data_IF_912446440358
#
_entry.id   IF_912446440358
#
_cell.length_a   1.000
_cell.length_b   1.000
_cell.length_c   1.000
_cell.angle_alpha   90.00
_cell.angle_beta   90.00
_cell.angle_gamma   90.00
#
_symmetry.space_group_name_H-M   'P 1'
#
loop_
_entity.id
_entity.type
_entity.pdbx_description
1 polymer ?
#
# COMPACT_ATOMS: atom_id res chain seq x y z
N UNK A 1 -8.65 -14.74 10.46
CA UNK A 1 -9.06 -13.34 11.02
C UNK A 1 -9.20 -12.29 11.21
N UNK A 2 -9.43 -11.31 11.05
CA UNK A 2 -8.95 -10.10 10.73
C UNK A 2 -9.12 -9.60 12.67
N UNK A 3 -7.99 -8.47 13.17
CA UNK A 3 -7.54 -8.16 13.97
C UNK A 3 -9.00 -6.95 14.13
N UNK A 4 -10.11 -7.57 15.08
CA UNK A 4 -10.94 -6.50 15.17
C UNK A 4 -10.54 -5.14 15.37
N UNK A 5 -11.30 -3.84 14.48
CA UNK A 5 -10.55 -2.63 15.07
C UNK A 5 -10.54 -1.65 16.32
N UNK A 6 -11.32 -2.80 17.15
CA UNK A 6 -11.05 -2.56 18.69
C UNK A 6 -10.13 -3.01 19.39
N UNK A 7 -8.87 -3.85 18.51
CA UNK A 7 -7.73 -4.55 18.95
C UNK A 7 -6.79 -3.65 18.35
N UNK A 8 -6.24 -2.81 17.18
CA UNK A 8 -5.77 -1.88 16.57
C UNK A 8 -6.15 -0.69 17.14
N UNK A 9 -7.42 -0.27 17.16
CA UNK A 9 -7.75 1.20 18.53
C UNK A 9 -6.87 0.83 19.77
N UNK A 10 -6.93 -0.17 20.87
CA UNK A 10 -6.17 -0.34 21.80
C UNK A 10 -4.64 -0.96 21.61
N UNK A 11 -4.17 -1.49 20.58
CA UNK A 11 -2.66 -1.22 20.24
C UNK A 11 -2.62 -0.20 19.64
N UNK A 12 -2.80 0.84 19.07
CA UNK A 12 -2.27 1.88 18.46
C UNK A 12 -2.51 3.04 19.64
N UNK A 13 -3.32 2.96 20.77
CA UNK A 13 -3.29 3.91 22.01
C UNK A 13 -2.59 3.53 23.02
N UNK A 14 -1.39 2.46 22.72
CA UNK A 14 -0.91 1.78 23.62
C UNK A 14 0.88 2.49 23.60
N UNK A 15 1.16 2.52 24.78
CA UNK A 15 2.59 3.44 24.90
C UNK A 15 3.96 2.86 23.53
N UNK A 16 4.02 1.38 23.43
CA UNK A 16 4.73 0.73 22.62
C UNK A 16 4.04 0.63 21.25
N UNK A 17 3.13 0.97 20.75
CA UNK A 17 2.67 1.40 19.70
C UNK A 17 2.94 2.75 18.80
N UNK A 18 3.74 3.47 20.14
CA UNK A 18 3.73 5.29 19.65
C UNK A 18 4.61 5.44 18.58
N UNK A 19 5.74 4.69 18.84
CA UNK A 19 7.11 4.57 17.86
C UNK A 19 6.60 4.11 16.32
N UNK A 20 5.98 3.05 16.38
CA UNK A 20 5.02 2.51 15.15
C UNK A 20 4.86 3.29 14.47
N UNK A 21 3.56 3.96 14.95
CA UNK A 21 2.67 5.01 14.47
C UNK A 21 3.68 6.34 13.94
N UNK A 22 4.47 6.58 15.13
CA UNK A 22 5.38 8.22 14.59
C UNK A 22 6.59 7.48 12.96
N UNK A 23 6.57 6.02 12.94
CA UNK A 23 7.36 5.76 11.65
C UNK A 23 6.61 5.70 10.19
N UNK A 24 5.56 5.29 11.15
CA UNK A 24 4.33 4.94 9.66
C UNK A 24 4.03 6.45 9.12
N UNK A 25 3.55 7.17 10.33
CA UNK A 25 3.48 9.06 9.86
C UNK A 25 4.26 9.63 9.15
N UNK A 26 5.80 9.24 9.44
CA UNK A 26 7.07 9.81 8.78
C UNK A 26 7.33 9.68 7.23
N UNK A 27 6.84 8.03 6.81
CA UNK A 27 6.76 7.65 5.60
C UNK A 27 5.81 8.22 4.96
N UNK A 28 4.53 8.03 5.68
CA UNK A 28 3.02 8.64 4.62
C UNK A 28 3.69 10.16 4.25
N UNK A 29 4.20 10.87 5.23
CA UNK A 29 4.16 12.53 5.17
C UNK A 29 5.60 12.65 4.29
N UNK A 30 6.29 11.59 4.07
CA UNK A 30 7.76 11.81 3.16
C UNK A 30 6.91 11.56 1.58
N UNK A 31 5.94 10.92 1.46
CA UNK A 31 5.13 10.25 0.47
C UNK A 31 4.07 11.54 -0.08
N UNK A 32 3.29 12.01 0.73
CA UNK A 32 2.26 12.90 0.58
C UNK A 32 2.31 14.15 1.95
N UNK A 33 3.43 15.03 1.26
CA UNK A 33 3.76 15.86 1.87
C UNK A 33 2.47 16.48 2.47
N UNK A 34 1.64 17.31 1.00
CA UNK A 34 0.93 17.97 1.04
C UNK A 34 -0.48 16.92 0.80
N UNK A 35 -1.44 17.62 1.47
CA UNK A 35 -2.75 16.92 0.40
C UNK A 35 -3.85 17.87 0.41
N UNK A 36 -3.13 19.66 0.55
CA UNK A 36 -4.42 20.42 0.20
C UNK A 36 -5.08 20.78 -1.31
N UNK A 37 -6.44 21.00 -1.00
CA UNK A 37 -7.35 20.83 -2.11
C UNK A 37 -7.66 19.56 -2.80
N UNK A 38 -7.41 18.38 -1.99
CA UNK A 38 -7.69 17.01 -2.68
C UNK A 38 -8.68 16.59 -1.31
N UNK A 39 -9.56 15.74 -2.39
CA UNK A 39 -10.47 14.52 -1.87
C UNK A 39 -9.67 12.88 -1.75
N UNK A 40 -9.69 12.70 -0.22
CA UNK A 40 -8.97 11.48 0.40
C UNK A 40 -10.15 10.81 0.63
N UNK A 41 -10.03 9.74 0.42
CA UNK A 41 -10.43 7.97 0.89
C UNK A 41 -9.43 7.59 2.12
N UNK A 42 -9.64 7.19 3.24
CA UNK A 42 -9.10 6.16 4.24
C UNK A 42 -10.09 5.52 4.69
N UNK A 43 -9.23 4.06 3.92
CA UNK A 43 -9.85 2.81 4.31
C UNK A 43 -9.02 1.88 5.52
N UNK A 44 -9.98 1.80 6.65
CA UNK A 44 -9.20 1.08 7.51
C UNK A 44 -8.85 1.71 8.55
N UNK A 45 -7.59 1.44 9.04
CA UNK A 45 -7.25 2.49 10.38
C UNK A 45 -6.72 3.61 10.34
N UNK A 46 -7.34 4.69 9.30
CA UNK A 46 -6.44 5.70 8.52
C UNK A 46 -6.82 7.11 9.60
N UNK A 47 -7.41 6.95 10.58
CA UNK A 47 -7.58 8.39 11.00
C UNK A 47 -6.45 9.32 11.68
N UNK A 48 -6.12 8.61 12.93
CA UNK A 48 -4.89 8.99 12.97
C UNK A 48 -3.68 9.38 12.15
N UNK A 49 -3.69 9.14 11.01
CA UNK A 49 -2.61 9.32 10.16
C UNK A 49 -3.13 10.19 9.22
N UNK A 50 -4.18 10.65 8.73
CA UNK A 50 -5.16 11.47 8.38
C UNK A 50 -5.30 13.00 8.86
N UNK A 51 -5.21 12.81 10.10
CA UNK A 51 -5.60 14.04 11.17
C UNK A 51 -4.94 15.03 11.04
N UNK A 52 -3.94 14.92 10.35
CA UNK A 52 -2.65 15.96 10.14
C UNK A 52 -3.13 16.73 9.22
N UNK A 53 -4.01 16.17 7.64
CA UNK A 53 -4.06 17.07 6.60
C UNK A 53 -6.09 17.26 6.70
N UNK A 54 -6.44 17.26 8.21
CA UNK A 54 -7.66 17.77 7.98
C UNK A 54 -8.41 19.29 7.89
N UNK A 55 -6.96 20.08 8.24
CA UNK A 55 -7.03 21.60 7.62
C UNK A 55 -6.73 21.64 6.58
N UNK A 56 -6.05 21.24 5.46
CA UNK A 56 -5.33 21.28 4.28
C UNK A 56 -6.35 20.60 2.84
N UNK A 57 -6.59 18.96 3.44
CA UNK A 57 -7.37 18.31 2.12
C UNK A 57 -8.69 18.99 1.89
N UNK A 58 -9.43 18.78 0.70
CA UNK A 58 -10.83 19.52 0.65
C UNK A 58 -12.23 18.63 1.26
N UNK A 59 -11.48 17.37 0.98
CA UNK A 59 -12.56 16.21 2.08
C UNK A 59 -11.81 15.08 2.03
N UNK A 60 -11.79 14.53 3.71
CA UNK A 60 -11.41 13.53 3.81
C UNK A 60 -12.96 12.44 4.42
N UNK A 61 -12.64 11.45 3.61
CA UNK A 61 -13.68 10.64 4.43
C UNK A 61 -13.06 8.77 4.59
N UNK A 62 -13.67 8.85 5.80
CA UNK A 62 -12.91 7.22 6.19
C UNK A 62 -14.17 6.28 6.18
N UNK A 63 -13.92 5.22 6.11
CA UNK A 63 -14.33 4.07 5.49
C UNK A 63 -14.09 2.65 6.27
N UNK A 64 -14.46 2.46 7.44
CA UNK A 64 -14.62 0.80 8.07
C UNK A 64 -15.05 0.02 7.52
N UNK A 65 -13.90 -1.32 7.45
CA UNK A 65 -14.95 -2.21 6.81
C UNK A 65 -15.16 -3.87 7.54
N UNK A 66 -16.11 -3.13 8.97
CA UNK A 66 -16.95 -3.69 9.57
C UNK A 66 -18.34 -3.49 10.03
N UNK A 67 -18.69 -4.78 10.37
CA UNK A 67 -20.45 -4.75 10.42
C UNK A 67 -20.95 -4.45 11.96
N UNK A 68 -20.01 -4.58 13.09
CA UNK A 68 -19.92 -4.76 14.33
C UNK A 68 -19.06 -3.32 14.93
N UNK A 69 -19.46 -1.84 14.32
CA UNK A 69 -18.92 -0.74 15.31
C UNK A 69 -19.82 0.24 16.06
N UNK A 70 -20.60 -0.40 17.21
CA UNK A 70 -20.79 0.02 17.74
C UNK A 70 -20.07 1.51 18.57
N UNK A 71 -20.66 2.65 17.81
CA UNK A 71 -20.10 3.93 18.39
C UNK A 71 -18.56 3.81 18.22
N UNK A 72 -17.22 3.69 17.30
CA UNK A 72 -16.21 4.72 17.51
C UNK A 72 -17.21 6.10 17.39
N UNK A 73 -16.83 7.05 18.28
CA UNK A 73 -17.15 8.51 18.43
C UNK A 73 -16.04 9.13 17.67
N UNK A 74 -16.08 9.29 16.06
CA UNK A 74 -15.49 10.19 15.36
C UNK A 74 -15.65 11.70 16.35
N UNK A 75 -14.55 11.85 16.89
CA UNK A 75 -15.00 13.50 17.69
C UNK A 75 -14.37 14.14 16.52
N UNK A 76 -15.18 15.11 15.66
CA UNK A 76 -15.19 16.18 15.42
C UNK A 76 -14.44 16.52 14.34
N UNK A 77 -14.51 15.44 13.16
CA UNK A 77 -14.36 14.87 12.41
C UNK A 77 -15.24 16.13 10.96
N UNK A 78 -14.67 16.78 10.71
CA UNK A 78 -15.28 17.08 9.34
C UNK A 78 -15.27 16.82 7.75
N UNK A 79 -15.30 15.32 8.32
CA UNK A 79 -15.49 14.37 7.20
C UNK A 79 -16.42 13.77 7.59
N UNK A 80 -17.18 13.13 6.21
CA UNK A 80 -17.90 11.93 6.33
C UNK A 80 -17.47 10.35 6.82
N UNK A 81 -18.43 9.56 8.05
CA UNK A 81 -17.61 8.48 8.13
C UNK A 81 -18.78 7.58 7.27
N UNK A 82 -18.09 6.70 7.09
CA UNK A 82 -19.16 5.49 6.15
C UNK A 82 -18.63 4.11 6.43
N UNK A 83 -19.85 3.14 7.17
CA UNK A 83 -19.14 1.76 7.21
C UNK A 83 -20.20 0.83 6.10
N UNK A 84 -18.93 0.34 5.26
CA UNK A 84 -19.31 -0.85 4.35
C UNK A 84 -19.52 -1.63 4.83
N UNK A 85 -20.41 -2.35 4.82
CA UNK A 85 -20.64 -4.01 5.36
C UNK A 85 -20.30 -5.08 3.70
N UNK A 86 -20.18 -4.53 2.71
CA UNK A 86 -19.64 -5.15 1.60
C UNK A 86 -18.21 -4.94 1.26
N UNK A 87 -17.58 -5.36 0.34
CA UNK A 87 -16.54 -4.75 -0.88
C UNK A 87 -16.95 -3.68 -1.74
N UNK A 88 -18.05 -3.51 -1.71
CA UNK A 88 -18.87 -2.11 -2.99
C UNK A 88 -18.37 -1.00 -2.22
N UNK A 89 -17.58 -0.07 -2.61
CA UNK A 89 -17.74 1.18 -2.09
C UNK A 89 -18.95 2.06 -2.21
N UNK A 90 -19.51 2.74 -1.49
CA UNK A 90 -20.94 3.49 -1.83
C UNK A 90 -20.25 4.78 -1.91
N UNK A 91 -19.28 5.11 -3.23
CA UNK A 91 -19.17 6.19 -3.97
C UNK A 91 -19.28 5.91 -5.66
N UNK A 92 -19.46 7.37 -6.08
CA UNK A 92 -19.19 7.61 -7.58
C UNK A 92 -17.54 7.22 -7.80
N UNK A 93 -17.62 6.74 -9.43
CA UNK A 93 -16.53 6.38 -10.09
C UNK A 93 -15.86 7.75 -10.48
N UNK A 94 -14.52 7.70 -10.13
CA UNK A 94 -13.47 8.68 -10.09
C UNK A 94 -13.92 9.78 -9.32
N UNK A 95 -14.01 9.48 -7.76
CA UNK A 95 -14.56 10.63 -6.74
C UNK A 95 -13.44 10.91 -6.23
N UNK A 96 -12.21 10.62 -5.50
CA UNK A 96 -11.02 11.01 -4.67
C UNK A 96 -10.25 10.83 -5.10
N UNK A 97 -9.54 11.60 -4.74
CA UNK A 97 -7.53 11.99 -5.57
C UNK A 97 -6.94 11.19 -5.01
N UNK A 98 -6.66 10.97 -3.59
CA UNK A 98 -6.26 9.76 -3.20
C UNK A 98 -6.73 8.92 -2.02
N UNK A 99 -6.09 8.03 -2.43
CA UNK A 99 -6.81 6.84 -1.35
C UNK A 99 -5.34 6.11 -0.28
N UNK A 100 -5.68 6.00 0.94
CA UNK A 100 -5.14 5.72 2.06
C UNK A 100 -5.75 4.58 2.46
N UNK A 101 -5.23 2.94 2.33
CA UNK A 101 -5.41 1.95 2.79
C UNK A 101 -4.50 1.31 4.30
N UNK A 102 -5.11 1.88 5.45
CA UNK A 102 -4.29 1.05 6.33
C UNK A 102 -4.97 -0.73 7.28
N UNK A 103 -4.82 -1.82 7.03
CA UNK A 103 -5.09 -2.67 7.69
C UNK A 103 -6.14 -2.99 7.27
N UNK A 104 -6.79 -2.79 6.16
CA UNK A 104 -8.13 -2.93 5.41
C UNK A 104 -8.02 -4.07 4.94
N UNK A 105 -6.63 -4.58 4.26
CA UNK A 105 -6.61 -6.05 3.52
C UNK A 105 -6.41 -7.14 4.38
N UNK A 106 -7.06 -7.34 5.16
CA UNK A 106 -7.02 -8.39 6.17
C UNK A 106 -7.07 -9.96 5.28
N UNK A 107 -8.13 -9.69 4.55
CA UNK A 107 -8.65 -10.92 3.99
C UNK A 107 -8.04 -11.12 2.58
N UNK A 108 -6.90 -12.20 2.16
CA UNK A 108 -6.50 -12.58 0.63
C UNK A 108 -7.38 -12.59 -0.71
N UNK A 109 -8.45 -13.20 0.07
CA UNK A 109 -9.65 -13.51 -1.17
C UNK A 109 -9.99 -12.87 -1.91
N UNK A 110 -10.50 -11.49 -1.16
CA UNK A 110 -11.13 -10.59 -1.18
C UNK A 110 -10.22 -8.99 -1.62
N UNK A 111 -9.50 -9.12 -1.36
CA UNK A 111 -7.95 -8.12 -1.89
C UNK A 111 -7.93 -7.87 -3.19
N UNK A 112 -8.20 -8.79 -4.34
CA UNK A 112 -8.26 -8.01 -5.58
C UNK A 112 -9.97 -7.27 -5.49
N UNK A 113 -10.89 -7.97 -5.37
CA UNK A 113 -11.98 -7.19 -5.23
C UNK A 113 -11.86 -5.69 -4.76
N UNK A 114 -11.13 -5.43 -3.71
CA UNK A 114 -10.88 -4.22 -2.74
C UNK A 114 -10.13 -3.60 -3.69
N UNK A 115 -9.19 -4.19 -4.62
CA UNK A 115 -8.26 -3.11 -5.60
C UNK A 115 -9.24 -2.84 -6.79
N UNK A 116 -10.35 -3.35 -7.15
CA UNK A 116 -11.02 -2.88 -8.72
C UNK A 116 -12.03 -2.36 -8.28
N UNK A 117 -12.45 -2.01 -6.71
CA UNK A 117 -13.30 -1.16 -5.83
C UNK A 117 -12.44 0.29 -5.82
N UNK A 118 -11.30 0.07 -5.32
CA UNK A 118 -10.23 1.20 -5.15
C UNK A 118 -10.60 2.16 -6.69
N UNK A 119 -10.02 1.10 -7.74
CA UNK A 119 -9.53 1.30 -8.84
C UNK A 119 -10.60 2.60 -9.63
N UNK A 120 -12.04 1.87 -9.26
CA UNK A 120 -13.34 2.33 -9.52
C UNK A 120 -12.96 3.84 -9.16
N UNK A 121 -12.92 3.88 -7.99
CA UNK A 121 -13.21 5.26 -7.21
C UNK A 121 -12.27 6.31 -7.61
N UNK A 122 -11.44 5.89 -7.63
CA UNK A 122 -9.99 6.30 -7.84
C UNK A 122 -10.22 7.76 -8.83
N UNK A 123 -9.81 8.83 -9.44
CA UNK A 123 -9.26 9.61 -10.14
C UNK A 123 -8.25 9.09 -11.32
N UNK A 124 -8.77 8.87 -12.77
CA UNK A 124 -7.30 9.35 -13.59
C UNK A 124 -6.20 9.98 -12.71
N UNK A 125 -4.92 9.57 -13.19
CA UNK A 125 -3.53 9.50 -12.14
C UNK A 125 -3.84 9.97 -10.47
N UNK A 126 -4.75 9.57 -10.21
CA UNK A 126 -4.99 9.31 -8.35
C UNK A 126 -3.85 8.36 -7.96
N UNK A 127 -3.88 8.50 -6.70
CA UNK A 127 -2.87 7.91 -6.11
C UNK A 127 -3.19 7.20 -4.74
N UNK A 128 -2.67 5.63 -4.42
CA UNK A 128 -3.06 5.08 -3.52
C UNK A 128 -1.97 4.71 -2.86
N UNK A 129 -2.13 4.57 -1.60
CA UNK A 129 -0.91 4.43 -0.24
C UNK A 129 -1.21 3.00 0.40
N UNK A 130 -1.04 1.54 -0.06
CA UNK A 130 -1.34 0.71 1.23
C UNK A 130 -0.42 0.36 1.79
N UNK A 131 -1.07 0.26 2.98
CA UNK A 131 0.04 -0.39 4.58
C UNK A 131 -0.70 -1.46 4.72
N UNK A 132 -0.15 -3.13 4.30
CA UNK A 132 -0.08 -4.11 4.79
C UNK A 132 0.51 -4.28 5.85
N UNK A 133 0.10 -6.11 6.31
CA UNK A 133 1.08 -6.96 6.99
C UNK A 133 2.14 -7.87 6.06
N UNK A 134 2.63 -7.68 6.52
CA UNK A 134 3.62 -8.65 5.67
C UNK A 134 4.22 -10.40 6.07
N UNK A 135 3.91 -11.33 5.37
CA UNK A 135 4.10 -12.56 6.01
C UNK A 135 5.63 -12.92 6.30
N UNK A 136 6.40 -12.28 6.35
CA UNK A 136 7.53 -12.71 6.84
C UNK A 136 8.28 -11.49 8.15
N UNK A 137 7.47 -11.25 8.25
CA UNK A 137 7.24 -10.16 9.65
C UNK A 137 6.75 -10.95 10.72
N UNK A 138 6.15 -12.35 10.73
CA UNK A 138 5.28 -13.52 11.74
C UNK A 138 6.61 -13.65 12.36
N UNK A 139 7.57 -13.64 12.24
CA UNK A 139 8.19 -13.65 13.42
C UNK A 139 8.40 -13.20 14.96
N UNK A 140 8.03 -11.90 14.55
CA UNK A 140 7.58 -11.37 15.39
C UNK A 140 6.16 -11.53 16.30
N UNK A 141 5.94 -12.71 16.72
CA UNK A 141 4.55 -13.24 16.84
C UNK A 141 3.70 -12.61 18.09
N UNK A 142 4.12 -11.65 19.02
CA UNK A 142 3.80 -11.41 20.06
C UNK A 142 4.14 -9.93 20.45
N UNK A 143 3.39 -9.40 19.08
CA UNK A 143 3.11 -7.37 18.84
C UNK A 143 2.52 -7.12 18.48
N UNK A 144 1.53 -7.44 18.78
CA UNK A 144 -0.25 -6.94 18.77
C UNK A 144 -1.23 -7.59 17.52
N UNK A 145 -2.03 -7.14 17.24
CA UNK A 145 -3.20 -7.15 16.38
C UNK A 145 -2.76 -7.91 15.05
N UNK A 146 -1.28 -7.91 14.86
CA UNK A 146 -1.02 -8.41 13.36
C UNK A 146 -0.84 -9.50 13.10
N UNK A 147 -0.62 -10.57 14.32
CA UNK A 147 -0.36 -12.11 14.25
C UNK A 147 -1.11 -12.61 13.48
N UNK A 148 -2.69 -12.24 13.82
CA UNK A 148 -3.95 -12.90 12.80
C UNK A 148 -3.86 -12.41 11.74
N UNK A 149 -3.11 -11.54 11.18
CA UNK A 149 -3.58 -11.05 9.80
C UNK A 149 -2.85 -12.42 8.78
N UNK A 150 -4.09 -12.98 8.15
CA UNK A 150 -3.93 -14.07 6.93
C UNK A 150 -2.92 -13.28 5.76
N UNK A 151 -1.61 -12.43 6.26
CA UNK A 151 -0.89 -11.74 5.11
C UNK A 151 -0.67 -12.37 4.01
N UNK A 152 -0.55 -11.68 2.99
CA UNK A 152 0.09 -11.57 1.90
C UNK A 152 1.61 -11.40 1.70
N UNK A 153 1.81 -12.80 0.91
CA UNK A 153 3.38 -12.14 0.21
C UNK A 153 3.71 -11.34 -0.24
N UNK A 154 4.97 -10.57 -0.27
CA UNK A 154 5.29 -9.52 -0.87
C UNK A 154 5.32 -9.63 -2.52
N UNK A 155 5.45 -10.50 -2.98
CA UNK A 155 5.16 -10.57 -4.51
C UNK A 155 3.72 -10.89 -4.73
N UNK A 156 3.07 -11.95 -4.31
CA UNK A 156 1.83 -11.74 -4.44
C UNK A 156 0.53 -10.82 -4.41
N UNK A 157 0.87 -9.64 -3.38
CA UNK A 157 0.59 -8.23 -3.10
C UNK A 157 0.82 -7.32 -4.39
N UNK A 158 2.39 -7.35 -4.88
CA UNK A 158 3.07 -7.00 -6.04
C UNK A 158 1.92 -7.26 -7.11
N UNK A 159 2.06 -8.40 -7.25
CA UNK A 159 0.92 -9.19 -8.38
C UNK A 159 -0.47 -8.65 -8.37
N UNK A 160 -0.70 -8.69 -7.55
CA UNK A 160 -2.60 -8.18 -7.57
C UNK A 160 -2.32 -7.35 -7.91
N UNK A 161 -1.78 -5.96 -7.04
CA UNK A 161 -1.67 -4.62 -7.36
C UNK A 161 -1.35 -4.48 -9.00
N UNK A 162 -0.63 -4.74 -9.30
CA UNK A 162 -0.25 -4.60 -10.98
C UNK A 162 -1.42 -5.66 -12.14
N UNK A 163 -2.07 -6.28 -11.32
CA UNK A 163 -3.45 -7.16 -12.01
C UNK A 163 -4.64 -6.33 -12.16
N UNK A 164 -4.87 -6.16 -10.96
CA UNK A 164 -6.02 -4.52 -10.62
C UNK A 164 -5.58 -3.17 -11.74
N UNK A 165 -4.81 -2.87 -12.54
CA UNK A 165 -3.91 -2.18 -13.43
C UNK A 165 -3.52 -1.05 -12.92
N UNK A 166 -2.93 -0.92 -11.61
CA UNK A 166 -1.95 -0.05 -10.52
C UNK A 166 -1.11 -0.12 -10.96
N UNK A 167 0.05 0.63 -11.44
CA UNK A 167 1.55 1.42 -11.63
C UNK A 167 1.92 1.43 -10.03
N UNK A 168 2.76 0.40 -9.93
CA UNK A 168 3.53 0.66 -8.61
C UNK A 168 4.53 1.62 -8.59
N UNK A 169 4.90 3.30 -8.03
CA UNK A 169 5.83 4.13 -8.08
C UNK A 169 6.82 3.79 -6.45
N UNK A 170 6.58 3.09 -5.54
CA UNK A 170 7.10 2.75 -4.39
C UNK A 170 6.69 1.48 -3.62
N UNK A 171 7.61 1.11 -3.20
CA UNK A 171 7.64 -0.46 -2.40
C UNK A 171 8.44 -0.73 -1.52
N UNK A 172 8.22 -0.39 -0.36
CA UNK A 172 8.95 -0.78 0.70
C UNK A 172 8.56 -1.42 1.90
N UNK A 173 9.54 -2.15 2.72
CA UNK A 173 8.87 -2.41 4.08
C UNK A 173 8.93 -1.78 5.07
N UNK A 174 8.46 -1.59 5.99
CA UNK A 174 7.99 -1.06 7.21
C UNK A 174 7.96 -1.90 8.44
N UNK A 175 8.77 -1.17 9.57
CA UNK A 175 8.87 -1.64 10.76
C UNK A 175 9.48 -2.80 11.01
N UNK A 176 11.05 -3.25 11.07
CA UNK A 176 11.84 -4.31 11.01
C UNK A 176 12.15 -4.76 12.75
N UNK A 177 11.73 -3.90 13.79
CA UNK A 177 12.54 -4.44 15.13
C UNK A 177 11.09 -4.41 16.17
N UNK A 178 11.28 -5.07 17.13
CA UNK A 178 10.06 -4.92 18.14
C UNK A 178 10.22 -3.99 19.16
N UNK A 179 10.15 -2.68 18.63
CA UNK A 179 10.00 -1.62 19.41
C UNK A 179 8.75 -1.31 20.76
N UNK A 180 8.89 -2.59 21.78
CA UNK A 180 7.69 -2.59 22.34
C UNK A 180 8.51 -1.78 23.35
N UNK A 181 9.30 -1.38 23.48
CA UNK A 181 9.96 -0.98 24.94
C UNK A 181 11.01 0.36 25.07
N UNK A 182 11.05 0.51 23.37
CA UNK A 182 11.91 2.22 23.11
C UNK A 182 11.57 3.49 23.45
N UNK A 183 11.94 4.27 24.30
CA UNK A 183 11.09 5.85 24.05
C UNK A 183 11.61 6.40 22.95
N UNK A 184 10.02 6.98 22.52
CA UNK A 184 10.50 8.09 21.32
C UNK A 184 11.23 9.39 21.55
N UNK A 185 12.19 9.69 22.68
CA UNK A 185 13.20 10.36 22.61
C UNK A 185 14.48 9.80 22.07
N UNK A 186 14.56 8.42 22.03
CA UNK A 186 15.64 7.99 21.43
C UNK A 186 15.68 7.53 19.84
N UNK A 187 16.99 8.57 19.08
CA UNK A 187 17.09 8.68 17.67
C UNK A 187 17.64 7.14 17.32
N UNK A 188 17.95 6.14 18.10
CA UNK A 188 18.55 5.09 17.65
C UNK A 188 17.64 4.12 17.13
N UNK A 189 16.25 4.24 17.43
CA UNK A 189 14.90 2.90 17.01
C UNK A 189 15.10 3.81 15.25
N UNK A 190 14.86 5.00 14.87
CA UNK A 190 14.82 5.05 13.53
C UNK A 190 16.29 5.14 12.38
N UNK A 191 17.55 5.06 12.97
CA UNK A 191 18.40 4.88 12.41
C UNK A 191 18.63 3.46 12.20
N UNK A 192 17.83 1.93 13.29
CA UNK A 192 18.21 1.33 13.11
C UNK A 192 17.04 0.52 11.79
N UNK A 193 15.93 0.99 11.78
CA UNK A 193 14.96 1.00 11.50
C UNK A 193 15.22 1.52 9.64
N UNK A 194 16.06 2.72 9.51
CA UNK A 194 16.61 2.76 8.43
C UNK A 194 17.71 1.80 7.61
N UNK A 195 18.55 1.03 8.73
CA UNK A 195 19.47 0.27 8.49
C UNK A 195 19.25 -0.68 8.11
N UNK A 196 18.24 -1.41 8.31
CA UNK A 196 17.71 -2.54 8.79
C UNK A 196 16.35 -2.72 7.19
N UNK A 197 16.20 -1.28 6.62
CA UNK A 197 15.58 -1.28 5.47
C UNK A 197 16.33 -1.31 4.27
N UNK A 198 17.89 -1.28 4.48
CA UNK A 198 18.62 -1.33 3.52
C UNK A 198 18.97 -2.94 3.80
N UNK A 199 19.74 -3.26 4.77
CA UNK A 199 19.85 -4.30 5.00
C UNK A 199 19.13 -5.81 4.40
N UNK A 200 18.30 -5.72 5.33
CA UNK A 200 16.82 -6.66 5.03
C UNK A 200 15.55 -6.20 4.65
N UNK A 201 15.39 -5.75 3.30
CA UNK A 201 14.50 -4.98 2.56
C UNK A 201 12.52 -6.02 3.02
N UNK A 202 13.37 -6.95 2.96
CA UNK A 202 12.18 -8.53 3.16
C UNK A 202 11.70 -9.19 3.97
N UNK A 203 12.37 -8.71 5.54
CA UNK A 203 12.36 -9.16 6.75
C UNK A 203 10.97 -8.12 7.47
N UNK A 204 10.43 -6.78 6.55
CA UNK A 204 9.69 -6.09 7.05
C UNK A 204 8.26 -6.63 7.83
N UNK A 205 8.07 -6.36 9.19
CA UNK A 205 6.46 -6.55 9.54
C UNK A 205 5.78 -5.74 8.51
N UNK A 206 5.57 -4.76 8.28
CA UNK A 206 4.19 -4.08 7.37
C UNK A 206 5.11 -3.71 6.17
N UNK A 207 4.18 -3.79 4.95
CA UNK A 207 4.47 -3.44 3.48
C UNK A 207 3.78 -1.74 3.06
N UNK A 208 4.93 -0.55 2.84
CA UNK A 208 3.78 -0.11 2.15
C UNK A 208 4.15 -0.15 0.72
N UNK A 209 2.72 0.35 -0.34
CA UNK A 209 3.22 0.08 -1.60
C UNK A 209 2.55 1.36 -1.89
N UNK A 210 2.91 2.31 -2.57
CA UNK A 210 1.82 3.45 -3.42
C UNK A 210 2.50 3.37 -4.72
N UNK A 211 1.11 3.53 -5.50
CA UNK A 211 0.48 2.96 -7.06
C UNK A 211 -0.09 4.15 -7.54
N UNK A 212 -0.21 4.40 -8.43
CA UNK A 212 -1.00 4.96 -9.33
C UNK A 212 -1.77 4.73 -10.50
N UNK A 213 -3.24 4.88 -10.57
CA UNK A 213 -3.87 4.68 -11.56
C UNK A 213 -3.69 5.35 -12.91
N UNK A 214 -3.21 4.88 -13.88
CA UNK A 214 -2.93 5.35 -15.00
C UNK A 214 -3.74 4.64 -16.26
N UNK A 215 -4.44 5.34 -16.87
CA UNK A 215 -5.74 4.77 -17.83
C UNK A 215 -4.80 4.16 -18.88
N UNK A 216 -3.47 5.09 -19.66
CA UNK A 216 -2.85 4.60 -20.38
C UNK A 216 -1.07 3.74 -20.27
N UNK A 217 -1.43 2.95 -19.33
CA UNK A 217 -0.19 2.46 -19.28
C UNK A 217 -0.01 1.33 -20.53
N UNK A 218 1.10 1.49 -21.11
CA UNK A 218 1.65 0.63 -22.31
C UNK A 218 1.64 -0.55 -21.37
N UNK A 219 1.40 -1.82 -21.73
CA UNK A 219 1.07 -2.97 -21.31
C UNK A 219 2.52 -3.65 -21.43
N UNK A 220 3.03 -3.71 -19.60
CA UNK A 220 4.17 -4.45 -19.25
C UNK A 220 4.83 -5.46 -19.96
N UNK A 221 3.87 -5.95 -20.89
CA UNK A 221 4.69 -7.07 -22.02
C UNK A 221 5.15 -6.88 -22.58
N UNK A 222 4.61 -5.22 -23.50
CA UNK A 222 5.70 -5.34 -25.04
C UNK A 222 7.65 -4.84 -24.85
N UNK A 223 7.90 -4.60 -23.49
CA UNK A 223 8.86 -4.39 -23.52
C UNK A 223 10.21 -5.67 -23.19
N UNK A 224 9.57 -6.51 -23.03
CA UNK A 224 10.32 -8.08 -22.79
C UNK A 224 10.27 -9.12 -24.08
N UNK A 225 9.09 -8.30 -24.83
CA UNK A 225 9.02 -9.06 -26.26
C UNK A 225 10.01 -8.09 -27.28
N UNK A 226 10.54 -6.60 -26.95
CA UNK A 226 11.38 -6.39 -27.96
C UNK A 226 12.58 -6.63 -27.32
N UNK A 227 12.92 -6.56 -26.45
CA UNK A 227 14.21 -6.78 -26.03
C UNK A 227 14.28 -8.28 -26.16
N UNK A 228 14.00 -9.57 -26.28
CA UNK A 228 14.22 -10.43 -26.98
C UNK A 228 14.12 -10.44 -28.26
N UNK A 229 13.51 -9.69 -29.15
CA UNK A 229 13.55 -9.36 -30.92
C UNK A 229 15.02 -8.73 -30.85
N UNK A 230 15.53 -7.86 -29.93
CA UNK A 230 16.58 -7.22 -30.44
C UNK A 230 18.15 -7.92 -30.14
N UNK A 231 17.70 -9.04 -29.19
CA UNK A 231 18.80 -10.23 -28.64
C UNK A 231 19.35 -11.12 -29.58
N UNK A 232 18.21 -11.24 -30.53
CA UNK A 232 18.05 -12.00 -31.67
C UNK A 232 18.44 -11.84 -33.00
N UNK A 233 18.12 -10.39 -33.28
CA UNK A 233 18.52 -9.51 -34.46
C UNK A 233 20.15 -9.27 -34.39
N UNK A 234 20.65 -9.74 -33.42
CA UNK A 234 21.94 -8.97 -32.76
C UNK A 234 23.17 -10.01 -32.50
N UNK A 235 22.96 -11.30 -33.38
CA UNK A 235 23.67 -12.37 -33.34
C UNK A 235 24.39 -12.28 -34.86
N UNK A 236 25.32 -12.27 -34.66
CA UNK A 236 26.04 -11.86 -35.99
C UNK A 236 26.02 -12.94 -37.58
N UNK A 237 26.04 -13.83 -36.54
CA UNK A 237 26.30 -15.46 -37.39
C UNK A 237 24.72 -15.79 -38.58
N UNK A 238 23.43 -15.19 -37.75
CA UNK A 238 22.24 -15.10 -38.45
C UNK A 238 22.54 -14.52 -39.82
N UNK A 239 23.24 -13.25 -40.23
CA UNK A 239 23.20 -12.28 -40.96
C UNK A 239 23.77 -13.08 -42.03
N UNK A 240 24.92 -13.81 -42.02
CA UNK A 240 25.82 -14.67 -42.81
C UNK A 240 24.87 -15.40 -43.85
N UNK A 241 23.83 -16.29 -43.54
CA UNK A 241 23.32 -16.97 -43.64
C UNK A 241 22.27 -16.46 -45.02
N UNK A 242 21.55 -15.56 -44.65
CA UNK A 242 20.36 -14.22 -45.61
C UNK A 242 21.60 -14.05 -46.80
N UNK A 243 22.97 -13.59 -46.29
CA UNK A 243 23.44 -12.63 -47.99
C UNK A 243 23.57 -13.92 -48.54
N UNK A 244 24.31 -15.30 -48.31
CA UNK A 244 24.87 -16.43 -49.45
C UNK A 244 23.89 -17.19 -49.98
N UNK A 245 22.17 -16.54 -49.53
CA UNK A 245 21.07 -17.20 -50.56
C UNK A 245 20.45 -15.99 -51.61
N UNK A 246 21.17 -14.93 -51.44
CA UNK A 246 21.05 -13.82 -52.12
C UNK A 246 21.89 -13.35 -53.15
N UNK A 247 22.69 -14.17 -53.69
CA UNK A 247 23.87 -14.20 -55.03
C UNK A 247 23.79 -15.63 -55.78
N UNK A 248 22.82 -16.41 -55.05
CA UNK A 248 22.46 -17.54 -56.45
C UNK A 248 20.93 -18.02 -57.09
N UNK A 249 20.41 -16.76 -56.85
CA UNK A 249 18.95 -16.57 -57.91
C UNK A 249 19.15 -15.47 -58.92
#
# INVERSE_FOLDING_TARGET
>A
MRPTINKLDVFYRSPSSTLISDILSRKLHARWPDLSGQDVLGYGFCEKYLSSYKKTANRIVLTLPEKNLTKIQYDDMHGTSCITENLSLPFSDSRFDKILCIHGTSDPSNFDLLLKEFWRVLKPEGQIIIISSSRFGSWIKNMGPFSEDRSLTRKKFKKSVIKSGFQITFLKGCIYFPFSKVSKKNRLPYLLEKICETIFPYFSRLVLVEAIKRLYAEPHGMLETIRVKNVLNSNPLANKTIIEQREHD
#
